data_IF_863995460329
#
_entry.id   IF_863995460329
#
_cell.length_a   1.000
_cell.length_b   1.000
_cell.length_c   1.000
_cell.angle_alpha   90.00
_cell.angle_beta   90.00
_cell.angle_gamma   90.00
#
_symmetry.space_group_name_H-M   'P 1'
#
loop_
_entity.id
_entity.type
_entity.pdbx_description
1 polymer ?
#
# COMPACT_ATOMS: atom_id res chain seq x y z
N UNK A 1 7.49 -15.80 7.73
CA UNK A 1 6.95 -14.41 7.55
C UNK A 1 7.66 -13.68 6.84
N UNK A 2 7.78 -12.84 5.24
CA UNK A 2 8.56 -12.16 4.85
C UNK A 2 8.47 -10.86 5.38
N UNK A 3 7.58 -10.22 5.83
CA UNK A 3 7.67 -8.86 6.11
C UNK A 3 7.38 -8.66 7.68
N UNK A 4 7.25 -9.29 8.62
CA UNK A 4 7.38 -9.03 9.98
C UNK A 4 9.10 -8.55 10.52
N UNK A 5 9.17 -7.19 10.83
CA UNK A 5 9.87 -6.52 11.07
C UNK A 5 10.29 -5.47 10.05
N UNK A 6 9.62 -5.56 9.15
CA UNK A 6 10.39 -4.34 7.68
C UNK A 6 9.54 -3.25 8.22
N UNK A 7 9.60 -2.09 7.41
CA UNK A 7 9.50 -0.72 7.76
C UNK A 7 7.70 -0.93 6.79
N UNK A 8 7.27 -0.83 7.27
CA UNK A 8 5.77 -0.74 5.98
C UNK A 8 5.33 1.03 5.15
N UNK A 9 6.77 1.57 5.44
CA UNK A 9 6.69 2.96 4.63
C UNK A 9 7.51 2.47 3.79
N UNK A 10 7.82 1.53 2.95
CA UNK A 10 9.17 1.37 1.80
C UNK A 10 7.91 0.34 0.87
N UNK A 11 6.73 0.37 0.80
CA UNK A 11 5.51 -0.55 0.01
C UNK A 11 6.16 -1.13 -1.26
N UNK A 12 7.07 -0.40 -1.89
CA UNK A 12 7.36 -0.56 -3.39
C UNK A 12 8.60 -1.44 -3.38
N UNK A 13 9.42 -1.52 -2.30
CA UNK A 13 10.61 -2.44 -1.80
C UNK A 13 10.08 -3.79 -1.35
N UNK A 14 8.53 -3.67 -0.53
CA UNK A 14 8.16 -5.21 0.28
C UNK A 14 7.64 -5.59 -1.12
N UNK A 15 7.30 -4.59 -2.02
CA UNK A 15 6.23 -5.79 -2.87
C UNK A 15 7.13 -6.45 -4.36
N UNK A 16 7.88 -5.53 -4.41
CA UNK A 16 9.01 -6.76 -5.06
C UNK A 16 9.53 -7.47 -4.18
N UNK A 17 10.28 -7.41 -2.88
CA UNK A 17 10.04 -9.24 -2.23
C UNK A 17 9.46 -9.61 -2.16
N UNK A 18 8.04 -9.73 -2.27
CA UNK A 18 6.72 -10.66 -1.88
C UNK A 18 6.55 -11.24 -3.44
N UNK A 19 6.24 -9.99 -4.66
CA UNK A 19 6.67 -10.52 -6.08
C UNK A 19 7.53 -11.40 -6.48
N UNK A 20 9.04 -11.18 -6.19
CA UNK A 20 10.37 -12.26 -6.47
C UNK A 20 9.86 -13.62 -5.63
N UNK A 21 9.51 -13.45 -4.07
CA UNK A 21 9.44 -14.53 -3.42
C UNK A 21 8.04 -15.32 -4.20
N UNK A 22 6.97 -15.01 -4.60
CA UNK A 22 5.90 -15.74 -5.43
C UNK A 22 6.11 -15.66 -7.20
N UNK A 23 6.87 -15.52 -7.58
CA UNK A 23 7.29 -15.54 -8.93
C UNK A 23 7.13 -16.55 -9.55
N UNK A 24 7.78 -17.34 -9.14
CA UNK A 24 7.86 -18.90 -9.15
C UNK A 24 6.91 -20.07 -9.58
N UNK A 25 5.80 -19.24 -8.54
CA UNK A 25 4.37 -20.23 -8.30
C UNK A 25 3.03 -19.75 -9.14
N UNK A 26 3.04 -18.32 -9.80
CA UNK A 26 2.35 -17.91 -9.95
C UNK A 26 2.57 -16.67 -11.26
N UNK A 27 2.34 -16.42 -12.43
CA UNK A 27 2.92 -15.03 -12.76
C UNK A 27 1.65 -14.44 -13.17
N UNK A 28 0.35 -15.12 -13.13
CA UNK A 28 -1.24 -14.89 -13.05
C UNK A 28 -1.91 -15.60 -12.33
N UNK A 29 -2.98 -14.93 -11.79
CA UNK A 29 -4.21 -15.69 -10.54
C UNK A 29 -4.10 -15.48 -9.37
N UNK A 30 -4.51 -16.56 -8.43
CA UNK A 30 -4.14 -16.31 -7.13
C UNK A 30 -3.42 -15.83 -6.50
N UNK A 31 -2.39 -15.98 -6.52
CA UNK A 31 -0.92 -15.38 -6.09
C UNK A 31 -0.82 -13.74 -6.27
N UNK A 32 -1.42 -13.45 -7.53
CA UNK A 32 -1.80 -11.70 -8.06
C UNK A 32 -2.68 -11.20 -7.07
N UNK A 33 -3.67 -11.92 -6.39
CA UNK A 33 -4.70 -11.55 -6.04
C UNK A 33 -4.15 -11.31 -4.53
N UNK A 34 -3.60 -12.39 -4.19
CA UNK A 34 -2.70 -12.37 -2.28
C UNK A 34 -1.71 -11.02 -2.36
N UNK A 35 -0.82 -10.70 -3.21
CA UNK A 35 -0.43 -9.77 -3.22
C UNK A 35 -1.04 -8.52 -3.38
N UNK A 36 -1.90 -8.26 -4.21
CA UNK A 36 -2.78 -7.28 -4.07
C UNK A 36 -3.50 -6.47 -3.16
N UNK A 37 -3.62 -7.86 -2.68
CA UNK A 37 -4.65 -7.92 -0.61
C UNK A 37 -3.39 -7.17 0.27
N UNK A 38 -2.22 -7.98 0.36
CA UNK A 38 -1.35 -7.27 1.20
C UNK A 38 -0.82 -5.65 0.48
N UNK A 39 -0.55 -5.49 -0.36
CA UNK A 39 -0.27 -4.28 -1.01
C UNK A 39 -1.41 -3.55 -0.51
N UNK A 40 -2.71 -3.41 -0.91
CA UNK A 40 -3.89 -2.32 -0.13
C UNK A 40 -3.58 -2.37 1.52
N UNK A 41 -3.10 -3.32 2.26
CA UNK A 41 -3.37 -3.54 3.31
C UNK A 41 -2.03 -2.48 3.60
N UNK A 42 -0.71 -2.60 2.83
CA UNK A 42 0.14 -1.39 3.64
C UNK A 42 -0.07 -0.38 3.20
N UNK A 43 -0.88 0.39 1.97
CA UNK A 43 -1.49 1.63 1.95
C UNK A 43 -2.08 1.98 2.72
N UNK A 44 -3.04 1.02 3.38
CA UNK A 44 -4.36 1.96 4.50
C UNK A 44 -3.32 1.86 5.35
N UNK A 45 -2.46 0.72 6.26
CA UNK A 45 -1.47 1.47 7.28
C UNK A 45 -0.50 2.84 7.33
N UNK A 46 0.15 2.92 6.23
CA UNK A 46 0.53 4.24 5.65
C UNK A 46 -0.29 5.35 5.89
N UNK A 47 -1.48 5.29 5.44
CA UNK A 47 -2.53 6.45 5.62
C UNK A 47 -2.71 6.69 6.72
N UNK A 48 -2.98 5.29 7.62
CA UNK A 48 -3.25 5.98 9.11
C UNK A 48 -2.58 6.29 9.48
N UNK A 49 -0.87 5.70 9.63
CA UNK A 49 0.49 5.85 9.93
C UNK A 49 0.38 7.69 10.02
N UNK A 50 0.65 8.14 8.38
CA UNK A 50 0.35 9.58 8.48
C UNK A 50 -0.86 10.54 8.55
N UNK A 51 -1.80 9.72 8.96
CA UNK A 51 -3.30 10.73 9.09
C UNK A 51 -3.53 11.20 7.90
N UNK A 52 -3.47 10.66 6.69
CA UNK A 52 -3.56 10.98 5.61
C UNK A 52 -4.30 10.08 4.69
N UNK A 53 -5.31 10.71 3.59
CA UNK A 53 -6.22 9.90 3.20
C UNK A 53 -5.29 9.06 1.76
N UNK A 54 -5.30 7.81 1.16
CA UNK A 54 -4.55 7.51 0.39
C UNK A 54 -3.87 7.55 -1.19
N UNK A 55 -5.49 8.63 -1.14
CA UNK A 55 -5.58 9.12 -2.55
C UNK A 55 -4.50 10.80 -2.62
N UNK A 56 -4.25 10.87 -1.46
CA UNK A 56 -2.62 11.98 -1.31
C UNK A 56 -1.61 11.46 -1.42
N UNK A 57 -1.79 10.15 -0.97
CA UNK A 57 0.01 9.66 -0.67
C UNK A 57 0.15 8.86 -2.21
N UNK A 58 -0.21 8.86 -3.82
CA UNK A 58 -0.50 8.30 -4.85
C UNK A 58 -0.51 9.21 -5.47
N UNK A 59 -0.40 10.99 -5.19
CA UNK A 59 -0.12 12.16 -5.77
C UNK A 59 -1.06 12.34 -7.23
N UNK A 60 -2.63 11.94 -6.47
CA UNK A 60 -3.71 12.55 -7.20
C UNK A 60 -4.27 13.89 -6.12
N UNK A 61 -3.44 14.38 -6.05
CA UNK A 61 -3.80 16.18 -5.40
C UNK A 61 -3.23 16.87 -6.95
N UNK A 62 -3.73 16.86 -7.86
CA UNK A 62 -4.12 18.02 -8.73
C UNK A 62 -4.74 19.57 -7.45
N UNK A 63 -4.09 19.97 -7.09
CA UNK A 63 -4.32 21.15 -6.56
C UNK A 63 -5.85 21.60 -6.25
N UNK A 64 -7.12 20.36 -5.63
CA UNK A 64 -8.46 20.72 -5.40
C UNK A 64 -9.32 20.63 -4.73
N UNK A 65 -9.38 21.40 -3.43
CA UNK A 65 -10.02 21.38 -1.95
C UNK A 65 -9.25 20.46 -1.27
N UNK A 66 -9.12 20.90 -0.28
CA UNK A 66 -8.81 20.36 1.13
C UNK A 66 -9.89 21.09 1.44
N UNK A 67 -11.16 20.34 1.91
CA UNK A 67 -12.54 20.65 2.68
C UNK A 67 -12.09 19.64 3.98
N UNK A 68 -11.20 20.84 4.76
CA UNK A 68 -11.43 20.11 5.90
C UNK A 68 -12.93 20.11 6.76
N UNK A 69 -13.27 19.05 6.85
CA UNK A 69 -14.56 19.22 7.76
C UNK A 69 -14.14 19.31 8.88
N UNK A 70 -14.23 20.41 9.04
CA UNK A 70 -14.67 21.41 10.56
C UNK A 70 -15.58 19.67 11.65
N UNK A 71 -15.21 19.20 12.45
CA UNK A 71 -15.83 18.74 13.38
C UNK A 71 -15.50 19.60 14.89
N UNK A 72 -16.94 19.78 15.06
CA UNK A 72 -16.99 20.35 16.02
C UNK A 72 -16.85 19.65 17.34
#
# INVERSE_FOLDING_TARGET
PLLIGEDPRDVTRLWHTMHRATHMWGRRGIETYALSGVDIALWDLLGKSLGAPVHRLLGTDSGGCARTTRRA
#
